data_IF_829051415882
#
_entry.id   IF_829051415882
#
_cell.length_a   1.000
_cell.length_b   1.000
_cell.length_c   1.000
_cell.angle_alpha   90.00
_cell.angle_beta   90.00
_cell.angle_gamma   90.00
#
_symmetry.space_group_name_H-M   'P 1'
#
loop_
_entity.id
_entity.type
_entity.pdbx_description
1 polymer ?
#
# COMPACT_ATOMS: atom_id res chain seq x y z
N UNK A 1 -15.29 -4.43 -23.59
CA UNK A 1 -13.97 -4.75 -24.11
C UNK A 1 -12.87 -3.60 -23.41
N UNK A 2 -11.80 -3.77 -23.07
CA UNK A 2 -10.84 -3.51 -21.90
C UNK A 2 -9.46 -3.08 -22.97
N UNK A 3 -9.15 -1.89 -22.89
CA UNK A 3 -7.46 -1.84 -23.26
C UNK A 3 -6.46 -2.28 -22.46
N UNK A 4 -5.74 -2.85 -23.00
CA UNK A 4 -4.58 -3.44 -22.03
C UNK A 4 -3.39 -2.61 -22.14
N UNK A 5 -3.38 -1.95 -22.90
CA UNK A 5 -2.20 -0.81 -23.27
C UNK A 5 -1.78 -1.14 -24.56
N UNK A 6 -2.38 -2.00 -25.00
CA UNK A 6 -1.76 -2.09 -27.06
C UNK A 6 -3.38 -2.51 -27.24
N UNK A 7 -3.57 -2.06 -28.48
CA UNK A 7 -4.79 -2.83 -29.05
C UNK A 7 -4.55 -2.21 -30.84
N UNK A 8 -4.41 -3.11 -31.70
CA UNK A 8 -4.51 -3.11 -32.97
C UNK A 8 -5.49 -2.75 -33.48
N UNK A 9 -6.30 -2.17 -33.29
CA UNK A 9 -7.46 -1.25 -34.01
C UNK A 9 -8.51 -0.72 -33.23
N UNK A 10 -9.74 -0.42 -34.16
CA UNK A 10 -10.95 0.21 -33.12
C UNK A 10 -11.93 -0.87 -33.37
N UNK A 11 -12.88 -0.81 -31.93
CA UNK A 11 -13.78 -1.20 -31.73
C UNK A 11 -15.17 -0.63 -32.54
N UNK A 12 -16.47 -1.03 -32.72
CA UNK A 12 -17.74 -0.11 -32.70
C UNK A 12 -18.42 -0.52 -31.48
N UNK A 13 -18.94 -0.01 -30.89
CA UNK A 13 -18.95 0.35 -29.77
C UNK A 13 -19.63 1.65 -28.50
N UNK A 14 -19.60 1.40 -27.53
CA UNK A 14 -19.90 2.42 -26.47
C UNK A 14 -18.81 2.83 -26.05
N UNK A 15 -17.85 3.89 -26.53
CA UNK A 15 -16.56 4.04 -25.45
C UNK A 15 -17.18 4.67 -24.01
N UNK A 16 -16.15 3.64 -23.15
CA UNK A 16 -16.13 3.67 -21.62
C UNK A 16 -14.78 3.81 -21.36
N UNK A 17 -14.99 4.21 -19.67
CA UNK A 17 -13.66 3.51 -18.87
C UNK A 17 -13.99 2.57 -17.82
N UNK A 18 -13.18 1.26 -18.03
CA UNK A 18 -13.23 0.37 -17.09
C UNK A 18 -13.33 0.93 -15.42
N UNK A 19 -14.74 1.04 -14.71
CA UNK A 19 -14.79 1.35 -13.56
C UNK A 19 -13.67 0.74 -12.19
N UNK A 20 -13.12 -0.29 -12.56
CA UNK A 20 -12.32 -0.61 -11.36
C UNK A 20 -11.04 -0.09 -11.74
N UNK A 21 -10.19 -0.16 -13.00
CA UNK A 21 -9.08 0.66 -13.47
C UNK A 21 -8.79 1.84 -14.13
N UNK A 22 -10.18 2.37 -14.22
CA UNK A 22 -9.93 3.57 -15.14
C UNK A 22 -9.03 3.09 -16.66
N UNK A 23 -9.21 2.25 -17.06
CA UNK A 23 -8.74 2.21 -18.55
C UNK A 23 -10.18 2.13 -19.49
N UNK A 24 -9.26 2.30 -20.72
CA UNK A 24 -10.37 2.57 -21.47
C UNK A 24 -10.71 1.67 -21.89
N UNK A 25 -12.37 1.38 -22.66
CA UNK A 25 -13.14 0.41 -22.60
C UNK A 25 -13.88 0.58 -23.64
N UNK A 26 -14.57 -0.43 -24.50
CA UNK A 26 -15.97 0.09 -25.03
C UNK A 26 -16.75 -0.94 -24.96
N UNK A 27 -18.04 -0.84 -24.19
CA UNK A 27 -18.90 -1.72 -24.97
C UNK A 27 -19.79 -2.36 -25.98
N UNK A 28 -19.48 -3.51 -26.41
CA UNK A 28 -19.49 -4.52 -27.32
C UNK A 28 -20.46 -5.43 -27.56
N UNK A 29 -21.01 -5.93 -28.95
CA UNK A 29 -22.23 -6.55 -28.88
C UNK A 29 -21.73 -8.05 -28.58
N UNK A 30 -22.28 -9.11 -27.87
CA UNK A 30 -21.38 -10.21 -27.85
C UNK A 30 -21.09 -10.95 -29.07
N UNK A 31 -21.42 -10.88 -29.95
CA UNK A 31 -21.08 -11.33 -31.42
C UNK A 31 -19.72 -10.47 -31.84
N UNK A 32 -19.02 -9.48 -31.34
CA UNK A 32 -17.60 -8.32 -31.49
C UNK A 32 -16.34 -9.09 -30.44
N UNK A 33 -16.85 -10.27 -29.50
CA UNK A 33 -15.83 -10.77 -28.58
C UNK A 33 -14.67 -11.23 -29.14
N UNK A 34 -15.43 -12.34 -30.06
CA UNK A 34 -14.12 -12.93 -31.24
C UNK A 34 -13.57 -11.88 -31.98
N UNK A 35 -13.89 -10.90 -32.31
CA UNK A 35 -12.99 -9.92 -33.43
C UNK A 35 -12.09 -9.23 -32.24
N UNK A 36 -13.00 -8.44 -31.05
CA UNK A 36 -11.96 -7.68 -29.79
C UNK A 36 -10.86 -8.64 -29.14
N UNK A 37 -11.48 -10.15 -29.32
CA UNK A 37 -9.78 -10.02 -28.66
C UNK A 37 -8.86 -10.39 -29.42
N UNK A 38 -8.82 -10.58 -31.11
CA UNK A 38 -8.25 -10.52 -32.06
C UNK A 38 -7.41 -9.05 -32.16
N UNK A 39 -7.93 -8.43 -31.87
CA UNK A 39 -7.34 -6.84 -32.09
C UNK A 39 -6.54 -6.44 -30.47
N UNK A 40 -6.62 -7.70 -29.55
CA UNK A 40 -5.84 -7.44 -28.63
C UNK A 40 -6.51 -6.82 -26.97
N UNK A 41 -7.58 -6.64 -26.74
CA UNK A 41 -8.32 -6.47 -25.85
C UNK A 41 -8.96 -7.36 -25.03
N UNK A 42 -8.95 -7.35 -23.70
CA UNK A 42 -9.27 -7.70 -22.72
C UNK A 42 -11.19 -7.83 -22.43
N UNK A 43 -11.46 -8.78 -23.43
CA UNK A 43 -12.97 -9.05 -23.05
C UNK A 43 -13.46 -9.55 -21.81
N UNK A 44 -14.70 -8.93 -20.82
CA UNK A 44 -15.28 -9.69 -20.02
C UNK A 44 -16.52 -9.28 -20.10
N UNK A 45 -17.73 -9.84 -19.34
CA UNK A 45 -19.15 -10.11 -19.36
C UNK A 45 -19.22 -8.58 -18.08
N UNK A 46 -20.57 -8.52 -18.36
CA UNK A 46 -20.75 -7.20 -17.12
C UNK A 46 -21.17 -7.56 -15.75
N UNK A 47 -20.90 -8.88 -15.49
CA UNK A 47 -21.53 -9.57 -14.13
C UNK A 47 -19.75 -8.98 -13.59
N UNK A 48 -18.92 -9.63 -14.42
CA UNK A 48 -17.10 -9.56 -14.07
C UNK A 48 -16.97 -8.00 -13.79
N UNK A 49 -17.38 -7.48 -14.89
CA UNK A 49 -17.13 -5.85 -14.51
C UNK A 49 -17.60 -5.23 -13.26
N UNK A 50 -18.71 -6.14 -12.86
CA UNK A 50 -19.28 -5.26 -11.50
C UNK A 50 -18.97 -6.10 -10.31
N UNK A 51 -18.35 -6.96 -10.44
CA UNK A 51 -17.48 -8.07 -9.23
C UNK A 51 -16.11 -7.22 -9.10
N UNK A 52 -16.03 -7.27 -9.92
CA UNK A 52 -14.24 -6.71 -9.75
C UNK A 52 -14.40 -5.21 -9.44
N UNK A 53 -15.39 -4.48 -10.06
CA UNK A 53 -15.35 -2.92 -9.47
C UNK A 53 -15.65 -2.96 -7.83
N UNK A 54 -16.80 -3.69 -7.66
CA UNK A 54 -16.94 -3.98 -5.86
C UNK A 54 -15.90 -4.22 -5.16
N UNK A 55 -15.53 -5.52 -5.83
CA UNK A 55 -14.01 -5.96 -4.96
C UNK A 55 -13.10 -4.87 -4.38
N UNK A 56 -13.13 -3.89 -5.72
CA UNK A 56 -11.87 -2.89 -5.78
C UNK A 56 -12.79 -2.01 -5.04
N UNK A 57 -13.80 -1.62 -4.81
CA UNK A 57 -14.38 -0.49 -3.98
C UNK A 57 -14.22 -1.07 -2.43
N UNK A 58 -14.32 -2.26 -1.78
CA UNK A 58 -14.28 -2.83 -0.78
C UNK A 58 -12.98 -2.82 -0.56
N UNK A 59 -11.61 -3.17 -1.23
CA UNK A 59 -9.95 -3.05 -0.79
C UNK A 59 -9.55 -1.99 -0.50
N UNK A 60 -10.18 -0.90 -1.47
CA UNK A 60 -9.83 0.36 -1.76
C UNK A 60 -10.41 0.93 -0.24
N UNK A 61 -11.48 0.23 0.45
CA UNK A 61 -12.11 1.16 1.74
C UNK A 61 -11.77 0.25 2.84
N UNK A 62 -11.24 -0.95 2.99
CA UNK A 62 -11.69 -1.81 3.62
C UNK A 62 -10.56 -1.09 5.13
N UNK A 63 -10.27 -0.92 5.31
CA UNK A 63 -10.17 0.44 6.04
C UNK A 63 -11.26 1.32 6.87
N UNK A 64 -12.06 1.82 6.42
CA UNK A 64 -12.99 2.18 6.72
C UNK A 64 -14.32 1.73 7.01
N UNK A 65 -14.54 0.27 6.44
CA UNK A 65 -14.95 -0.97 6.72
C UNK A 65 -14.81 -1.98 8.08
N UNK A 66 -13.48 -1.47 8.73
CA UNK A 66 -12.91 -2.26 9.60
C UNK A 66 -13.16 -1.29 10.82
N UNK A 67 -14.46 -1.90 12.10
CA UNK A 67 -14.89 -0.90 13.27
C UNK A 67 -14.51 -2.10 14.21
N UNK A 68 -14.73 -1.45 15.17
CA UNK A 68 -14.91 -2.32 16.31
C UNK A 68 -15.50 -3.99 16.34
N UNK A 69 -16.72 -3.73 16.17
CA UNK A 69 -17.25 -5.24 15.57
C UNK A 69 -16.47 -6.08 14.65
N UNK A 70 -16.23 -5.43 14.10
CA UNK A 70 -14.94 -6.46 12.91
C UNK A 70 -13.75 -7.03 13.84
N UNK A 71 -13.41 -6.45 14.20
CA UNK A 71 -11.88 -6.55 15.17
C UNK A 71 -12.37 -7.41 16.34
N UNK A 72 -13.35 -6.98 17.12
CA UNK A 72 -13.68 -8.23 18.02
C UNK A 72 -14.11 -9.58 17.30
N UNK A 73 -14.55 -9.10 16.13
CA UNK A 73 -14.81 -11.05 15.58
C UNK A 73 -13.53 -11.48 15.16
N UNK A 74 -12.04 -10.68 14.78
CA UNK A 74 -11.12 -11.21 14.40
C UNK A 74 -10.41 -11.53 15.58
N UNK A 75 -10.81 -11.18 17.07
CA UNK A 75 -10.03 -11.08 18.29
C UNK A 75 -11.02 -12.45 18.55
N UNK A 76 -11.62 -12.74 18.66
CA UNK A 76 -13.17 -14.03 18.85
C UNK A 76 -12.41 -15.30 18.16
N UNK A 77 -12.01 -14.92 16.94
CA UNK A 77 -11.66 -16.31 16.03
C UNK A 77 -10.03 -16.72 16.08
N UNK A 78 -9.56 -15.58 16.53
CA UNK A 78 -7.85 -15.60 17.17
C UNK A 78 -7.90 -16.71 18.82
N UNK A 79 -8.98 -16.02 19.53
CA UNK A 79 -9.20 -17.16 20.59
C UNK A 79 -9.26 -17.81 20.60
N UNK A 80 -9.96 -18.66 19.24
CA UNK A 80 -10.83 -20.28 19.15
C UNK A 80 -8.84 -20.77 18.92
N UNK A 81 -8.20 -20.16 18.07
CA UNK A 81 -6.80 -21.07 18.11
C UNK A 81 -5.55 -20.54 18.92
N UNK A 82 -5.71 -19.65 19.50
CA UNK A 82 -4.88 -19.44 20.32
C UNK A 82 -5.24 -18.27 21.33
N UNK A 83 -5.61 -18.91 22.20
CA UNK A 83 -6.42 -18.30 23.33
C UNK A 83 -5.68 -17.87 24.54
N UNK A 84 -4.47 -17.67 24.54
CA UNK A 84 -3.56 -17.20 25.62
C UNK A 84 -2.91 -16.41 24.66
N UNK A 85 -3.51 -16.30 24.01
CA UNK A 85 -2.67 -15.09 22.56
C UNK A 85 -3.62 -13.66 22.62
N UNK A 86 -4.88 -14.11 23.36
CA UNK A 86 -5.97 -13.02 23.61
C UNK A 86 -6.15 -12.69 24.86
N UNK A 87 -5.88 -13.73 25.77
CA UNK A 87 -6.13 -13.43 27.38
C UNK A 87 -5.41 -12.58 27.73
N UNK A 88 -6.07 -11.23 28.20
CA UNK A 88 -5.54 -10.38 28.79
C UNK A 88 -4.93 -9.15 28.11
N UNK A 89 -5.00 -9.37 26.57
CA UNK A 89 -4.85 -8.37 25.81
C UNK A 89 -5.36 -7.22 25.32
N UNK A 90 -6.98 -7.44 25.34
CA UNK A 90 -7.57 -6.47 25.23
C UNK A 90 -8.91 -6.45 26.57
N UNK A 91 -8.83 -5.61 27.24
CA UNK A 91 -8.61 -3.86 27.56
C UNK A 91 -6.97 -4.02 28.35
N UNK A 92 -6.66 -5.22 28.83
CA UNK A 92 -5.35 -5.02 30.24
C UNK A 92 -4.39 -4.50 29.35
N UNK A 93 -3.98 -4.70 28.31
CA UNK A 93 -2.59 -4.12 27.49
C UNK A 93 -2.87 -2.76 27.16
N UNK A 94 -4.10 -3.26 26.21
CA UNK A 94 -4.07 -2.38 25.01
C UNK A 94 -5.56 -1.88 24.61
N UNK A 95 -6.38 -0.69 24.91
CA UNK A 95 -7.75 -0.70 24.54
C UNK A 95 -7.78 -1.08 23.10
N UNK A 96 -9.43 -1.57 23.05
CA UNK A 96 -9.32 -1.96 21.48
C UNK A 96 -9.70 -1.43 20.30
N UNK A 97 -9.75 -0.02 20.58
CA UNK A 97 -9.68 1.47 19.71
C UNK A 97 -8.49 1.31 19.13
N UNK A 98 -7.45 0.99 20.00
CA UNK A 98 -6.06 1.37 19.50
C UNK A 98 -5.69 0.45 18.29
N UNK A 99 -6.27 -1.12 18.64
CA UNK A 99 -6.36 -1.83 17.87
C UNK A 99 -6.41 -1.63 16.47
N UNK A 100 -8.42 -1.49 16.58
CA UNK A 100 -8.79 -1.26 15.93
C UNK A 100 -7.67 0.27 14.61
N UNK A 101 -7.34 0.80 15.45
CA UNK A 101 -6.29 2.22 14.58
C UNK A 101 -5.21 1.69 13.65
N UNK A 102 -4.72 0.61 14.45
CA UNK A 102 -3.50 0.04 14.02
C UNK A 102 -4.21 -0.98 12.99
N UNK A 103 -4.92 -1.73 12.93
CA UNK A 103 -5.05 -2.42 11.74
C UNK A 103 -5.86 -1.07 10.52
N UNK A 104 -6.15 -0.37 11.02
CA UNK A 104 -6.62 0.54 10.04
C UNK A 104 -5.76 1.49 9.27
N UNK A 105 -4.64 1.56 10.09
CA UNK A 105 -2.93 2.45 9.38
C UNK A 105 -3.03 1.16 8.34
N UNK A 106 -2.60 -0.30 9.11
CA UNK A 106 -2.03 -0.93 7.97
C UNK A 106 -3.09 -1.51 6.70
N UNK A 107 -4.62 -1.66 6.76
CA UNK A 107 -5.31 -1.34 5.22
C UNK A 107 -5.03 -0.20 4.91
N UNK A 108 -4.86 0.93 5.24
CA UNK A 108 -4.74 2.14 4.49
C UNK A 108 -3.32 2.46 3.97
N UNK A 109 -2.54 1.56 4.22
CA UNK A 109 -1.45 1.38 3.63
C UNK A 109 -1.13 -0.15 2.64
N UNK A 110 -2.48 -0.44 2.03
CA UNK A 110 -2.33 -1.58 1.22
C UNK A 110 -1.95 -2.56 1.85
N UNK A 111 -1.37 -2.67 3.91
CA UNK A 111 -1.09 -4.07 3.79
C UNK A 111 -2.25 -5.30 4.81
N UNK A 112 -1.85 -6.48 4.64
CA UNK A 112 -3.07 -7.25 4.90
C UNK A 112 -2.60 -7.24 6.42
N UNK A 113 -3.98 -7.31 7.33
CA UNK A 113 -4.23 -7.76 8.32
C UNK A 113 -4.35 -9.26 8.71
N UNK A 114 -4.46 -10.27 7.26
CA UNK A 114 -4.97 -11.78 7.55
C UNK A 114 -4.32 -11.94 8.55
N UNK A 115 -2.23 -11.74 8.95
CA UNK A 115 -2.05 -12.48 9.91
C UNK A 115 -2.22 -11.91 11.14
N UNK A 116 -3.28 -12.11 11.53
CA UNK A 116 -3.60 -11.46 12.75
C UNK A 116 -2.90 -11.93 14.24
N UNK A 117 -2.09 -12.85 14.25
CA UNK A 117 -1.18 -13.44 14.91
C UNK A 117 -0.29 -13.11 15.49
N UNK A 118 0.77 -12.13 14.10
CA UNK A 118 1.88 -11.63 13.98
C UNK A 118 1.18 -10.35 14.52
N UNK A 119 0.33 -9.64 14.09
CA UNK A 119 -0.13 -8.30 14.60
C UNK A 119 -0.25 -8.48 16.05
N UNK A 120 -1.14 -9.37 16.53
CA UNK A 120 -1.42 -9.63 18.32
C UNK A 120 -0.35 -9.39 18.90
N UNK A 121 0.72 -10.55 18.24
CA UNK A 121 1.91 -10.88 19.48
C UNK A 121 2.92 -9.67 19.76
N UNK A 122 2.86 -8.76 18.43
CA UNK A 122 3.59 -7.47 17.96
C UNK A 122 2.90 -6.29 18.75
N UNK A 123 1.86 -6.36 19.13
CA UNK A 123 1.13 -5.49 19.95
C UNK A 123 1.27 -5.68 21.27
N UNK A 124 1.06 -6.85 21.82
CA UNK A 124 1.61 -7.03 23.46
C UNK A 124 2.18 -7.06 23.64
N UNK A 125 4.04 -7.29 23.04
CA UNK A 125 4.80 -6.89 23.16
C UNK A 125 5.22 -5.10 23.17
N UNK A 126 4.96 -4.65 22.49
CA UNK A 126 4.96 -3.17 21.82
C UNK A 126 3.80 -2.20 22.82
N UNK A 127 2.63 -2.75 23.24
CA UNK A 127 1.55 -2.11 23.86
C UNK A 127 2.68 -1.59 25.26
N UNK A 128 3.27 -2.58 25.69
CA UNK A 128 3.74 -2.30 27.01
C UNK A 128 4.78 -0.97 27.47
N UNK A 129 5.15 -0.50 26.23
CA UNK A 129 5.98 0.38 26.08
C UNK A 129 5.72 1.82 25.03
N UNK A 130 4.54 1.66 24.91
CA UNK A 130 4.02 3.01 23.82
C UNK A 130 2.39 3.18 23.74
N UNK A 131 1.74 3.77 23.45
CA UNK A 131 0.82 3.76 23.78
C UNK A 131 0.46 4.35 21.82
N UNK A 132 1.48 4.79 21.18
CA UNK A 132 1.64 5.63 20.17
C UNK A 132 0.95 4.74 18.94
N UNK A 133 0.07 4.80 18.53
CA UNK A 133 -0.61 3.91 17.75
C UNK A 133 0.31 4.03 15.82
N UNK A 134 1.15 4.63 15.67
CA UNK A 134 1.95 5.14 14.83
C UNK A 134 3.47 4.49 15.35
N UNK A 135 3.96 4.33 16.00
CA UNK A 135 5.14 2.91 16.73
C UNK A 135 4.48 2.20 16.65
N UNK A 136 3.51 1.94 17.09
CA UNK A 136 2.82 0.40 17.26
C UNK A 136 2.31 0.07 15.37
N UNK A 137 2.01 0.69 14.35
CA UNK A 137 2.21 0.27 13.18
C UNK A 137 3.15 0.30 12.75
N UNK A 138 4.68 0.87 12.98
CA UNK A 138 5.60 0.60 12.52
C UNK A 138 6.11 -0.73 12.72
N UNK A 139 6.17 -1.24 14.19
CA UNK A 139 6.77 -2.53 14.90
C UNK A 139 5.64 -3.52 14.15
N UNK A 140 4.55 -3.60 13.80
CA UNK A 140 3.83 -4.49 13.47
C UNK A 140 4.33 -4.68 11.83
N UNK A 141 4.29 -3.52 10.74
CA UNK A 141 4.88 -3.71 9.88
C UNK A 141 6.51 -4.29 9.67
N UNK A 142 7.03 -3.87 10.53
CA UNK A 142 8.58 -4.65 10.58
C UNK A 142 8.44 -6.32 10.92
N UNK A 143 7.41 -6.21 11.92
CA UNK A 143 7.17 -8.02 12.03
C UNK A 143 6.34 -8.63 10.79
N UNK A 144 5.35 -7.84 9.88
CA UNK A 144 5.22 -8.24 8.74
C UNK A 144 5.69 -8.17 7.16
N UNK A 145 7.29 -7.93 8.06
CA UNK A 145 8.60 -7.29 6.67
C UNK A 145 8.24 -8.39 5.36
N UNK A 146 8.38 -9.71 6.01
CA UNK A 146 8.08 -10.36 4.34
C UNK A 146 6.93 -10.74 3.68
N UNK A 147 5.60 -10.44 4.21
CA UNK A 147 4.72 -10.43 3.84
C UNK A 147 4.60 -9.35 2.92
N UNK A 148 4.69 -8.28 3.59
CA UNK A 148 4.54 -7.03 2.91
C UNK A 148 5.56 -7.09 1.49
N UNK A 149 6.93 -7.31 1.85
CA UNK A 149 7.58 -7.59 0.63
C UNK A 149 7.42 -8.13 -0.38
N UNK A 150 6.94 -9.37 0.12
CA UNK A 150 6.31 -10.64 -1.13
C UNK A 150 5.43 -10.36 -1.75
N UNK A 151 4.41 -9.14 -1.24
CA UNK A 151 3.24 -8.52 -2.05
C UNK A 151 3.78 -7.73 -2.78
N UNK A 152 4.20 -6.83 -2.65
CA UNK A 152 4.92 -5.70 -3.52
C UNK A 152 5.93 -6.15 -4.58
N UNK A 153 7.03 -7.13 -4.60
CA UNK A 153 8.08 -7.12 -5.20
C UNK A 153 8.13 -8.65 -5.45
N UNK A 154 7.21 -9.57 -5.22
CA UNK A 154 6.86 -10.83 -5.14
C UNK A 154 8.06 -11.89 -4.68
N UNK A 155 8.48 -12.89 -5.56
CA UNK A 155 9.52 -13.95 -4.89
C UNK A 155 10.98 -13.37 -5.38
N UNK A 156 11.33 -12.66 -5.87
CA UNK A 156 12.82 -11.91 -6.40
C UNK A 156 13.87 -11.77 -5.58
N UNK A 157 14.56 -12.06 -5.44
CA UNK A 157 15.46 -11.69 -4.59
C UNK A 157 16.11 -10.24 -4.17
N UNK A 158 15.74 -9.70 -5.44
CA UNK A 158 16.59 -8.13 -5.83
C UNK A 158 15.45 -7.75 -5.52
N UNK A 159 15.19 -6.27 -5.21
CA UNK A 159 14.36 -5.56 -5.14
C UNK A 159 14.38 -4.01 -5.39
N UNK A 160 14.43 -3.95 -6.63
CA UNK A 160 14.43 -2.45 -7.11
C UNK A 160 13.58 -1.39 -6.44
N UNK A 161 14.89 -0.56 -5.95
CA UNK A 161 14.01 0.46 -5.13
C UNK A 161 14.17 2.36 -5.50
N UNK A 162 13.53 3.00 -5.47
CA UNK A 162 13.80 4.58 -5.77
C UNK A 162 13.68 5.25 -3.55
N UNK A 163 14.82 6.00 -3.55
CA UNK A 163 15.33 6.38 -2.57
C UNK A 163 15.61 7.75 -2.59
N UNK A 164 15.85 8.61 -1.51
CA UNK A 164 15.85 10.43 -1.23
C UNK A 164 17.25 10.65 -1.86
N UNK A 165 17.72 11.49 -1.97
CA UNK A 165 19.20 12.17 -2.03
C UNK A 165 19.60 12.20 -0.93
N UNK A 166 20.73 11.80 0.14
CA UNK A 166 21.36 12.20 1.00
C UNK A 166 20.84 13.45 1.91
N UNK A 167 20.85 14.18 1.23
CA UNK A 167 20.57 15.88 1.36
C UNK A 167 19.28 16.07 1.46
N UNK A 168 18.48 16.11 1.04
CA UNK A 168 16.49 16.03 0.90
C UNK A 168 16.03 14.61 2.23
N UNK A 169 16.96 13.32 2.14
CA UNK A 169 16.28 12.88 3.24
C UNK A 169 16.95 13.81 4.94
N UNK A 170 17.99 14.44 4.94
CA UNK A 170 18.85 14.89 6.07
C UNK A 170 17.96 16.22 6.18
N UNK A 171 17.20 16.74 5.32
CA UNK A 171 16.65 17.87 5.34
C UNK A 171 14.91 17.27 6.30
N UNK A 172 14.16 16.74 5.42
CA UNK A 172 13.41 15.99 6.04
C UNK A 172 13.46 15.54 7.73
N UNK A 173 14.55 14.59 7.59
CA UNK A 173 14.97 14.61 9.33
C UNK A 173 14.88 15.42 10.26
N UNK A 174 15.53 16.58 10.15
CA UNK A 174 15.36 17.73 10.66
C UNK A 174 14.30 18.64 10.78
N UNK A 175 13.92 18.81 9.66
CA UNK A 175 12.53 19.26 9.80
C UNK A 175 11.19 18.25 10.27
N UNK A 176 11.52 17.19 10.84
CA UNK A 176 10.68 16.75 11.31
C UNK A 176 10.96 16.26 13.16
N UNK A 177 12.19 16.58 13.16
CA UNK A 177 12.22 16.76 14.79
C UNK A 177 12.36 18.30 15.24
N UNK A 178 12.36 19.16 14.60
CA UNK A 178 11.84 20.26 14.54
C UNK A 178 10.37 20.56 15.31
N UNK A 179 9.65 20.07 14.10
CA UNK A 179 8.04 20.11 14.39
C UNK A 179 7.55 19.01 15.66
N UNK A 180 8.75 18.32 16.47
CA UNK A 180 7.84 17.57 17.34
C UNK A 180 7.77 15.94 16.83
N UNK A 181 7.51 15.73 15.20
CA UNK A 181 7.00 14.49 14.62
C UNK A 181 5.69 14.90 13.93
N UNK A 182 5.53 16.15 14.28
CA UNK A 182 4.23 16.12 13.89
C UNK A 182 3.60 16.30 11.97
N UNK A 183 4.69 16.01 11.46
CA UNK A 183 5.20 15.62 9.78
C UNK A 183 6.43 17.09 9.68
N UNK A 184 7.09 17.04 8.59
CA UNK A 184 7.96 18.06 8.00
C UNK A 184 7.18 19.28 7.49
N UNK A 185 8.02 20.24 8.24
CA UNK A 185 7.50 21.54 7.57
C UNK A 185 7.86 22.01 5.93
N UNK A 186 7.94 21.37 5.30
CA UNK A 186 8.41 21.42 3.78
C UNK A 186 7.80 22.42 2.84
N UNK A 187 8.69 23.31 2.63
CA UNK A 187 8.29 24.73 1.54
C UNK A 187 7.44 24.12 0.11
N UNK A 188 6.59 24.54 -0.02
CA UNK A 188 5.45 24.34 -0.85
C UNK A 188 6.05 24.07 -2.31
N UNK A 189 7.29 24.76 -2.77
CA UNK A 189 8.42 24.51 -3.98
C UNK A 189 8.88 23.31 -4.06
N UNK A 190 9.22 23.23 -2.57
CA UNK A 190 9.79 22.03 -2.64
C UNK A 190 9.66 20.30 -2.60
N UNK A 191 8.12 20.40 -1.84
CA UNK A 191 6.97 19.66 -1.99
C UNK A 191 6.72 19.31 -3.06
N UNK A 192 6.65 20.11 -4.62
CA UNK A 192 6.09 20.05 -5.73
C UNK A 192 7.13 19.14 -6.38
N UNK A 193 8.29 20.32 -6.49
CA UNK A 193 9.61 19.29 -7.24
C UNK A 193 9.62 18.25 -6.72
N UNK A 194 9.60 17.50 -5.43
CA UNK A 194 9.32 16.15 -4.29
C UNK A 194 8.76 15.35 -5.09
N UNK A 195 7.65 15.58 -5.28
CA UNK A 195 5.81 14.97 -6.00
C UNK A 195 6.48 14.59 -7.76
N UNK A 196 6.86 15.30 -8.05
CA UNK A 196 7.18 15.60 -9.80
C UNK A 196 8.39 14.53 -9.70
N UNK A 197 9.09 14.30 -9.18
CA UNK A 197 10.59 13.86 -9.37
C UNK A 197 9.72 12.07 -8.94
N UNK A 198 9.34 11.65 -7.83
CA UNK A 198 8.43 10.66 -7.21
C UNK A 198 7.73 9.98 -8.61
N UNK A 199 6.64 11.23 -9.18
CA UNK A 199 6.24 10.42 -9.82
C UNK A 199 6.75 9.98 -11.44
N UNK A 200 7.69 10.92 -11.94
CA UNK A 200 8.43 10.37 -12.80
C UNK A 200 9.23 8.90 -12.75
N UNK A 201 10.12 8.76 -11.50
CA UNK A 201 10.60 8.02 -11.28
C UNK A 201 9.68 6.64 -11.32
N UNK A 202 8.59 6.89 -10.28
CA UNK A 202 7.10 5.50 -10.16
C UNK A 202 6.90 5.16 -11.39
N UNK A 203 6.43 6.26 -12.48
CA UNK A 203 6.37 5.81 -13.95
C UNK A 203 7.66 4.99 -14.50
N UNK A 204 8.66 5.43 -14.36
CA UNK A 204 9.57 4.71 -15.25
C UNK A 204 9.88 3.05 -15.12
N UNK A 205 9.65 3.16 -13.58
CA UNK A 205 9.72 1.52 -12.98
C UNK A 205 8.17 0.94 -13.48
N UNK A 206 7.14 1.66 -13.63
CA UNK A 206 5.90 0.67 -13.89
C UNK A 206 6.51 0.36 -15.65
N UNK A 207 6.82 1.28 -16.17
CA UNK A 207 6.82 1.20 -17.89
C UNK A 207 7.94 0.09 -18.21
N UNK A 208 9.15 -0.37 -17.01
CA UNK A 208 9.62 -1.56 -17.38
C UNK A 208 9.13 -2.74 -16.27
N UNK A 209 7.91 -2.55 -15.92
CA UNK A 209 7.31 -4.08 -15.84
C UNK A 209 7.71 -4.37 -14.24
N UNK A 210 8.27 -3.17 -13.21
CA UNK A 210 8.90 -3.41 -12.05
C UNK A 210 7.83 -2.44 -10.88
N UNK A 211 7.78 -2.90 -9.52
CA UNK A 211 7.26 -1.91 -8.64
C UNK A 211 8.06 -1.18 -8.69
N UNK A 212 7.32 0.25 -8.13
CA UNK A 212 7.68 1.21 -7.94
C UNK A 212 7.54 1.77 -6.16
N UNK A 213 8.94 1.30 -5.69
CA UNK A 213 8.75 1.32 -4.17
C UNK A 213 10.23 2.66 -3.80
N UNK A 214 9.42 3.36 -2.74
CA UNK A 214 10.19 4.25 -1.99
C UNK A 214 10.99 3.91 -0.93
N UNK A 215 11.83 3.52 -0.85
CA UNK A 215 13.21 3.02 0.77
C UNK A 215 13.30 4.35 1.10
N UNK A 216 13.16 4.49 2.36
CA UNK A 216 13.22 6.04 3.40
C UNK A 216 13.56 5.27 5.03
N UNK A 217 13.87 6.35 5.64
CA UNK A 217 14.40 5.97 7.00
C UNK A 217 13.05 5.77 7.87
N UNK A 218 12.77 4.98 8.87
CA UNK A 218 11.22 4.33 9.70
C UNK A 218 10.79 5.76 9.94
N UNK A 219 11.68 6.88 10.36
CA UNK A 219 10.94 8.04 10.76
C UNK A 219 10.20 8.83 9.92
N UNK A 220 10.84 9.03 8.43
CA UNK A 220 9.97 9.27 7.38
C UNK A 220 8.96 8.75 6.74
N UNK A 221 9.09 7.23 6.77
CA UNK A 221 8.11 6.33 5.92
C UNK A 221 6.56 6.61 6.20
N UNK A 222 5.95 7.18 7.31
CA UNK A 222 4.81 7.17 7.51
C UNK A 222 4.17 8.62 7.12
N UNK A 223 5.49 9.26 7.23
CA UNK A 223 5.27 10.93 6.54
C UNK A 223 4.92 11.07 5.14
N UNK A 224 6.00 10.21 4.52
CA UNK A 224 6.04 9.97 3.13
C UNK A 224 4.86 9.39 2.27
N UNK A 225 4.69 8.37 3.00
CA UNK A 225 3.80 7.26 2.69
C UNK A 225 2.07 7.88 2.84
N UNK A 226 1.83 8.68 3.43
CA UNK A 226 1.11 9.94 3.61
C UNK A 226 0.55 11.56 2.56
N UNK A 227 2.02 11.40 2.30
CA UNK A 227 2.37 12.64 1.19
C UNK A 227 2.05 11.86 -0.06
N UNK A 228 2.44 10.69 -0.35
CA UNK A 228 2.10 10.45 -2.04
C UNK A 228 1.01 9.15 -2.01
N UNK A 229 0.30 8.62 -1.10
CA UNK A 229 -1.01 7.93 -1.02
C UNK A 229 -1.82 8.82 -2.03
N UNK A 230 -2.26 9.90 -2.59
CA UNK A 230 -3.35 10.47 -3.54
C UNK A 230 -2.44 10.23 -4.98
N UNK A 231 -1.46 11.02 -5.04
CA UNK A 231 -1.07 11.90 -5.80
C UNK A 231 -0.17 10.74 -7.24
N UNK A 232 0.61 9.45 -5.87
CA UNK A 232 1.60 8.37 -6.54
C UNK A 232 0.74 7.46 -6.09
N UNK A 233 -0.39 6.59 -6.01
CA UNK A 233 -1.09 5.68 -5.63
C UNK A 233 -0.13 4.30 -5.60
N UNK A 234 0.25 4.34 -6.98
CA UNK A 234 1.32 2.96 -7.22
C UNK A 234 2.46 2.95 -6.29
N UNK A 235 3.32 3.96 -5.71
CA UNK A 235 4.28 4.28 -5.14
C UNK A 235 4.04 3.79 -4.01
N UNK A 236 4.48 2.40 -3.56
CA UNK A 236 4.81 1.88 -1.98
C UNK A 236 6.02 2.38 -1.14
N UNK A 237 6.01 2.74 0.25
CA UNK A 237 6.70 3.30 0.89
C UNK A 237 6.83 2.54 2.07
N UNK A 238 8.22 1.94 2.31
CA UNK A 238 8.79 0.96 2.72
C UNK A 238 10.26 1.44 3.73
N UNK A 239 10.36 1.21 4.96
CA UNK A 239 11.71 1.28 5.57
C UNK A 239 12.79 0.48 5.50
N UNK A 240 13.76 1.06 5.75
CA UNK A 240 15.24 -0.10 5.61
C UNK A 240 14.90 -0.95 6.68
N UNK A 241 14.23 -1.03 7.70
CA UNK A 241 14.00 -2.00 8.36
C UNK A 241 12.55 -2.80 8.53
N UNK A 242 11.78 -2.96 6.88
CA UNK A 242 10.94 -3.69 6.53
C UNK A 242 11.65 -4.42 5.50
N UNK A 243 13.24 -4.40 4.71
CA UNK A 243 13.48 -5.14 4.32
C UNK A 243 14.24 -6.42 4.96
N UNK A 244 13.63 -7.46 4.54
CA UNK A 244 14.02 -8.64 4.75
C UNK A 244 15.59 -9.27 4.85
N UNK A 245 16.41 -9.69 5.45
CA UNK A 245 17.73 -9.92 5.79
C UNK A 245 18.26 -10.95 4.24
N UNK A 246 17.37 -11.87 3.57
CA UNK A 246 17.50 -12.30 2.67
C UNK A 246 17.49 -11.95 1.35
N UNK A 247 16.58 -10.96 1.16
CA UNK A 247 16.79 -9.34 0.15
C UNK A 247 17.73 -8.15 0.00
N UNK A 248 17.70 -8.56 -1.28
CA UNK A 248 19.08 -7.34 -1.81
C UNK A 248 18.33 -5.99 -2.76
N UNK A 249 18.81 -4.75 -2.25
CA UNK A 249 18.59 -3.66 -2.56
C UNK A 249 19.03 -3.57 -4.25
N UNK A 250 18.43 -2.76 -5.11
CA UNK A 250 18.88 -2.62 -5.90
C UNK A 250 18.35 -0.82 -6.21
N UNK A 251 19.10 -0.09 -6.03
CA UNK A 251 18.93 1.16 -6.12
C UNK A 251 18.74 1.62 -7.76
N UNK A 252 17.63 2.16 -8.28
CA UNK A 252 17.38 2.15 -9.25
C UNK A 252 16.92 4.32 -9.79
N UNK A 253 17.01 5.19 -9.09
CA UNK A 253 16.94 6.48 -8.74
C UNK A 253 16.88 6.83 -7.63
N UNK A 254 17.45 7.94 -7.36
CA UNK A 254 17.74 8.39 -6.19
C UNK A 254 16.86 10.20 -6.74
N UNK A 255 15.63 10.65 -5.79
CA UNK A 255 14.74 11.84 -5.66
C UNK A 255 15.71 12.83 -4.98
N UNK A 256 15.56 13.97 -5.85
CA UNK A 256 16.27 15.04 -4.98
C UNK A 256 17.99 15.60 -5.17
N UNK A 257 17.93 15.39 -6.77
CA UNK A 257 19.37 15.42 -6.78
C UNK A 257 19.16 16.89 -7.81
#
# INVERSE_FOLDING_TARGET
AINPGQVYGKLDGIETRDPAFGLEAVWIAPEQREHAQTLGYTVVDTATVVATHISQLLSNNAAKLLGYEEVQQLMDMLAKNSPKLVDGFVPDVMPLGSVVKVMQNLLNEGVSVRDLRTIVQTLLEYGTKSNDTEVLTAAVRIALKRMIVQEISGPELEIPVITLAPELEQMLHKSMQATGGEGPNIEPGLAERMQQSLLDAAQKQEMVGQPAILLTSGMLRSTLSRFVKYTIPNLRVISYQEIPDEKQIRIVSAVGQ
#
